data_IF_406868335562
#
_entry.id   IF_406868335562
#
_cell.length_a   1.000
_cell.length_b   1.000
_cell.length_c   1.000
_cell.angle_alpha   90.00
_cell.angle_beta   90.00
_cell.angle_gamma   90.00
#
_symmetry.space_group_name_H-M   'P 1'
#
loop_
_entity.id
_entity.type
_entity.pdbx_description
1 polymer ?
#
# COMPACT_ATOMS: atom_id res chain seq x y z
N UNK A 1 38.50 11.15 -18.26
CA UNK A 1 37.34 10.31 -17.51
C UNK A 1 35.83 10.56 -16.89
N UNK A 2 35.21 10.26 -18.01
CA UNK A 2 33.70 11.12 -17.32
C UNK A 2 32.66 9.86 -16.28
N UNK A 3 32.79 11.29 -15.41
CA UNK A 3 32.19 10.19 -13.83
C UNK A 3 30.80 10.50 -14.15
N UNK A 4 29.98 8.67 -14.42
CA UNK A 4 28.82 9.37 -14.39
C UNK A 4 27.72 9.40 -13.62
N UNK A 5 26.74 10.40 -13.74
CA UNK A 5 25.98 11.16 -12.91
C UNK A 5 24.95 10.21 -12.42
N UNK A 6 24.96 8.81 -12.43
CA UNK A 6 24.05 7.90 -12.05
C UNK A 6 24.62 7.73 -10.61
N UNK A 7 24.03 8.04 -9.54
CA UNK A 7 23.96 7.50 -8.33
C UNK A 7 23.97 5.76 -7.79
N UNK A 8 24.04 5.13 -7.20
CA UNK A 8 23.43 3.57 -6.65
C UNK A 8 22.33 3.83 -7.06
N UNK A 9 21.50 3.09 -7.92
CA UNK A 9 20.37 2.64 -8.05
C UNK A 9 19.78 1.93 -6.35
N UNK A 10 18.46 2.82 -6.60
CA UNK A 10 18.19 2.23 -4.75
C UNK A 10 17.49 1.21 -5.15
N UNK A 11 18.35 0.03 -5.53
CA UNK A 11 17.02 -1.16 -5.20
C UNK A 11 16.20 -0.99 -4.23
N UNK A 12 14.89 -1.02 -4.15
CA UNK A 12 13.61 -1.21 -3.72
C UNK A 12 13.01 -2.46 -3.55
N UNK A 13 14.01 -3.12 -2.39
CA UNK A 13 13.94 -4.93 -2.55
C UNK A 13 12.32 -4.96 -1.73
N UNK A 14 11.15 -5.47 -2.57
CA UNK A 14 10.96 -6.06 -1.69
C UNK A 14 10.90 -6.75 -0.44
N UNK A 15 9.97 -6.11 0.62
CA UNK A 15 9.93 -7.47 1.45
C UNK A 15 8.45 -7.72 1.78
N UNK A 16 8.55 -9.43 1.86
CA UNK A 16 7.73 -10.08 2.44
C UNK A 16 7.12 -9.99 3.77
N UNK A 17 5.85 -9.82 3.49
CA UNK A 17 5.63 -10.17 5.06
C UNK A 17 3.93 -10.60 5.01
N UNK A 18 4.02 -11.74 6.12
CA UNK A 18 2.65 -12.47 6.03
C UNK A 18 1.76 -11.54 7.11
N UNK A 19 0.67 -11.65 6.81
CA UNK A 19 -0.51 -11.23 8.26
C UNK A 19 -1.72 -11.84 8.24
N UNK A 20 -2.00 -11.66 9.23
CA UNK A 20 -3.43 -12.75 9.41
C UNK A 20 -4.49 -11.77 10.03
N UNK A 21 -5.52 -12.07 9.33
CA UNK A 21 -6.74 -10.79 9.19
C UNK A 21 -7.81 -12.11 9.95
N UNK A 22 -8.58 -10.64 11.05
CA UNK A 22 -9.77 -11.22 11.71
C UNK A 22 -10.51 -11.64 9.67
N UNK A 23 -11.67 -13.33 10.58
CA UNK A 23 -12.68 -13.27 9.15
C UNK A 23 -13.50 -11.90 9.47
N UNK A 24 -14.37 -10.89 9.33
CA UNK A 24 -14.77 -10.12 9.49
C UNK A 24 -14.17 -9.20 8.38
N UNK A 25 -12.58 -8.93 8.87
CA UNK A 25 -12.30 -7.78 7.90
C UNK A 25 -12.03 -8.28 6.62
N UNK A 26 -11.50 -9.47 6.16
CA UNK A 26 -11.48 -10.61 5.27
C UNK A 26 -12.44 -10.35 4.26
N UNK A 27 -13.73 -10.39 4.98
CA UNK A 27 -14.91 -10.11 4.59
C UNK A 27 -15.31 -8.81 3.63
N UNK A 28 -14.93 -8.23 5.18
CA UNK A 28 -15.50 -6.67 4.13
C UNK A 28 -14.47 -6.16 2.94
N UNK A 29 -13.34 -6.69 2.87
CA UNK A 29 -12.40 -6.66 2.03
C UNK A 29 -12.97 -7.43 0.65
N UNK A 30 -13.17 -8.31 0.30
CA UNK A 30 -14.41 -8.97 -0.55
C UNK A 30 -15.53 -7.86 -0.56
N UNK A 31 -16.04 -7.82 0.29
CA UNK A 31 -17.66 -6.81 -0.68
C UNK A 31 -16.82 -5.28 -0.85
N UNK A 32 -15.44 -5.05 -0.34
CA UNK A 32 -14.95 -3.73 -1.05
C UNK A 32 -14.13 -4.21 -2.71
N UNK A 33 -13.82 -4.89 -2.37
CA UNK A 33 -13.21 -5.42 -3.76
C UNK A 33 -14.50 -5.92 -5.11
N UNK A 34 -15.73 -6.19 -4.85
CA UNK A 34 -16.73 -5.84 -5.50
C UNK A 34 -17.32 -5.03 -6.05
N UNK A 35 -17.40 -4.42 -4.68
CA UNK A 35 -18.28 -2.23 -5.15
C UNK A 35 -16.61 -2.19 -5.86
N UNK A 36 -15.67 -1.66 -5.70
CA UNK A 36 -14.99 -1.09 -6.29
C UNK A 36 -14.90 -1.59 -8.06
N UNK A 37 -14.99 -2.82 -8.02
CA UNK A 37 -15.04 -3.84 -9.44
C UNK A 37 -16.17 -3.01 -10.39
N UNK A 38 -17.10 -2.99 -9.63
CA UNK A 38 -18.40 -2.23 -10.44
C UNK A 38 -18.49 -0.82 -10.48
N UNK A 39 -17.66 -0.07 -10.44
CA UNK A 39 -17.69 1.18 -9.97
C UNK A 39 -16.71 1.33 -10.91
N UNK A 40 -15.26 0.54 -11.23
CA UNK A 40 -14.28 0.76 -12.46
C UNK A 40 -14.40 0.13 -13.83
N UNK A 41 -15.78 -1.08 -13.33
CA UNK A 41 -15.79 -2.01 -15.18
C UNK A 41 -15.01 -3.25 -15.07
N UNK A 42 -14.24 -3.27 -14.28
CA UNK A 42 -12.88 -3.75 -14.41
C UNK A 42 -13.16 -5.20 -13.43
N UNK A 43 -12.84 -6.38 -13.19
CA UNK A 43 -13.23 -7.73 -12.51
C UNK A 43 -12.84 -7.62 -11.31
N UNK A 44 -13.71 -7.99 -10.34
CA UNK A 44 -12.90 -8.14 -8.52
C UNK A 44 -11.33 -8.31 -8.33
N UNK A 45 -10.78 -7.56 -7.66
CA UNK A 45 -9.48 -7.78 -7.15
C UNK A 45 -9.58 -9.00 -6.37
N UNK A 46 -8.50 -9.33 -5.78
CA UNK A 46 -8.30 -10.58 -4.71
C UNK A 46 -8.02 -9.52 -3.59
N UNK A 47 -8.63 -9.76 -2.45
CA UNK A 47 -8.79 -8.76 -1.26
C UNK A 47 -7.37 -8.54 -0.77
N UNK A 48 -6.77 -9.22 -1.22
CA UNK A 48 -4.95 -8.99 -0.36
C UNK A 48 -4.62 -8.15 -1.11
N UNK A 49 -5.19 -7.86 -2.42
CA UNK A 49 -3.79 -6.92 -3.36
C UNK A 49 -4.36 -5.18 -3.36
N UNK A 50 -5.95 -5.17 -2.46
CA UNK A 50 -6.26 -4.00 -1.67
C UNK A 50 -5.26 -3.76 -0.65
N UNK A 51 -4.79 -4.32 0.45
CA UNK A 51 -3.87 -4.31 1.32
C UNK A 51 -3.10 -2.75 1.12
N UNK A 52 -1.91 -3.25 -0.12
CA UNK A 52 -0.94 -2.40 0.35
C UNK A 52 -1.28 -1.20 -0.27
N UNK A 53 -2.09 -0.78 -1.55
CA UNK A 53 -2.52 0.43 -1.65
C UNK A 53 -3.23 1.19 -0.58
N UNK A 54 -4.47 0.88 0.09
CA UNK A 54 -4.92 1.16 0.85
C UNK A 54 -3.79 1.73 2.40
N UNK A 55 -3.26 0.76 2.63
CA UNK A 55 -2.03 1.10 3.53
C UNK A 55 -0.88 2.42 3.38
N UNK A 56 -0.78 2.58 2.03
CA UNK A 56 0.27 3.40 1.05
C UNK A 56 -0.64 4.52 1.54
N UNK A 57 -1.96 4.60 0.94
CA UNK A 57 -3.03 5.57 0.87
C UNK A 57 -3.01 5.96 2.18
N UNK A 58 -3.34 5.61 3.26
CA UNK A 58 -3.05 5.62 4.74
C UNK A 58 -2.35 6.20 5.38
N UNK A 59 -1.08 5.51 5.33
CA UNK A 59 0.65 6.43 5.91
C UNK A 59 0.34 8.21 4.83
N UNK A 60 0.35 7.92 3.74
CA UNK A 60 0.04 9.47 2.95
C UNK A 60 -0.43 10.23 3.56
N UNK A 61 -1.90 9.79 4.03
CA UNK A 61 -2.95 10.92 4.06
C UNK A 61 -2.73 11.19 5.94
N UNK A 62 -2.09 10.30 6.55
CA UNK A 62 -2.52 10.41 8.03
C UNK A 62 -1.41 11.50 8.46
N UNK A 63 -2.06 12.72 8.85
CA UNK A 63 -1.53 14.26 9.19
C UNK A 63 -0.90 14.24 10.45
N UNK A 64 -1.05 13.46 11.81
CA UNK A 64 -1.08 13.35 12.53
C UNK A 64 -0.11 12.03 12.86
N UNK A 65 0.38 10.76 12.13
CA UNK A 65 1.50 10.48 11.67
C UNK A 65 2.46 11.13 11.17
N UNK A 66 2.10 12.10 9.91
CA UNK A 66 3.35 12.71 9.77
C UNK A 66 4.11 13.52 10.35
N UNK A 67 3.29 14.45 11.05
CA UNK A 67 3.92 15.33 12.24
C UNK A 67 4.68 14.88 13.30
N UNK A 68 4.08 13.70 14.02
CA UNK A 68 4.83 12.88 14.28
C UNK A 68 5.97 12.45 13.80
N UNK A 69 6.38 11.76 12.73
CA UNK A 69 7.38 11.88 12.11
C UNK A 69 8.62 12.41 11.88
N UNK A 70 8.21 13.74 11.68
CA UNK A 70 9.68 15.41 11.40
C UNK A 70 9.68 15.53 12.52
N UNK A 71 8.96 15.66 13.80
CA UNK A 71 9.15 15.96 14.87
C UNK A 71 10.87 14.87 15.31
N UNK A 72 10.80 13.46 14.92
CA UNK A 72 11.65 12.59 15.40
C UNK A 72 12.76 12.41 14.57
N UNK A 73 13.04 13.33 13.62
CA UNK A 73 13.75 13.19 12.11
C UNK A 73 15.14 14.42 12.46
#
# INVERSE_FOLDING_TARGET
MTKLKLGPLIEDKPVKVTVELPGPLHRDLVAYAEVLARETGQPAADPVRLIVPMLERFIATDRGFASARRSRS
#
